data_IF_179693939764
#
_entry.id   IF_179693939764
#
_cell.length_a   1.000
_cell.length_b   1.000
_cell.length_c   1.000
_cell.angle_alpha   90.00
_cell.angle_beta   90.00
_cell.angle_gamma   90.00
#
_symmetry.space_group_name_H-M   'P 1'
#
loop_
_entity.id
_entity.type
_entity.pdbx_description
1 polymer ?
#
# COMPACT_ATOMS: atom_id res chain seq x y z
N UNK A 1 -37.23 62.19 -44.95
CA UNK A 1 -37.59 60.91 -43.96
C UNK A 1 -36.53 60.13 -44.88
N UNK A 2 -35.44 58.94 -44.80
CA UNK A 2 -34.84 58.93 -43.27
C UNK A 2 -33.33 58.94 -43.74
N UNK A 3 -32.64 59.26 -42.48
CA UNK A 3 -30.98 59.44 -41.77
C UNK A 3 -30.24 58.19 -42.36
N UNK A 4 -28.91 58.17 -42.51
CA UNK A 4 -28.19 56.88 -42.58
C UNK A 4 -27.92 56.15 -41.52
N UNK A 5 -27.61 54.81 -40.74
CA UNK A 5 -27.53 54.18 -39.48
C UNK A 5 -26.52 54.06 -39.66
N UNK A 6 -25.84 55.09 -38.44
CA UNK A 6 -24.59 54.62 -37.91
C UNK A 6 -23.74 53.61 -37.47
N UNK A 7 -22.59 52.87 -38.62
CA UNK A 7 -22.33 51.38 -37.96
C UNK A 7 -21.33 51.71 -36.53
N UNK A 8 -21.86 50.76 -35.66
CA UNK A 8 -20.88 50.58 -34.40
C UNK A 8 -19.60 49.70 -34.38
N UNK A 9 -18.80 50.19 -33.77
CA UNK A 9 -17.55 49.55 -33.59
C UNK A 9 -17.37 48.00 -32.85
N UNK A 10 -16.60 46.93 -33.89
CA UNK A 10 -16.68 45.66 -33.19
C UNK A 10 -16.88 45.53 -31.47
N UNK A 11 -16.09 46.32 -31.04
CA UNK A 11 -15.29 45.67 -29.51
C UNK A 11 -16.79 45.84 -28.66
N UNK A 12 -18.05 46.63 -29.08
CA UNK A 12 -19.55 46.98 -27.90
C UNK A 12 -20.01 45.98 -28.37
N UNK A 13 -20.00 44.78 -29.65
CA UNK A 13 -20.90 43.78 -29.52
C UNK A 13 -20.79 42.21 -28.63
N UNK A 14 -19.22 42.16 -28.30
CA UNK A 14 -18.95 41.46 -27.20
C UNK A 14 -19.61 41.50 -25.76
N UNK A 15 -19.73 42.71 -25.71
CA UNK A 15 -20.11 43.06 -24.44
C UNK A 15 -21.82 43.32 -24.34
N UNK A 16 -22.44 42.47 -25.38
CA UNK A 16 -23.72 42.57 -25.04
C UNK A 16 -24.49 40.97 -25.64
N UNK A 17 -22.92 39.75 -25.19
CA UNK A 17 -23.57 38.74 -25.64
C UNK A 17 -23.66 38.39 -23.80
N UNK A 18 -24.63 37.07 -23.55
CA UNK A 18 -24.58 36.50 -22.20
C UNK A 18 -23.42 35.56 -22.22
N UNK A 19 -23.00 35.48 -20.42
CA UNK A 19 -21.93 34.83 -20.22
C UNK A 19 -22.07 33.56 -20.59
N UNK A 20 -22.86 32.81 -20.96
CA UNK A 20 -23.03 31.64 -21.48
C UNK A 20 -22.40 31.26 -23.14
N UNK A 21 -22.48 32.40 -23.68
CA UNK A 21 -22.14 32.36 -25.09
C UNK A 21 -20.83 32.74 -25.29
N UNK A 22 -20.36 33.99 -24.37
CA UNK A 22 -18.85 34.31 -24.55
C UNK A 22 -18.11 33.13 -23.98
N UNK A 23 -18.61 32.10 -22.74
CA UNK A 23 -17.65 30.91 -22.73
C UNK A 23 -17.76 29.52 -23.78
N UNK A 24 -18.97 30.00 -24.80
CA UNK A 24 -18.90 28.90 -25.79
C UNK A 24 -17.97 29.50 -26.75
N UNK A 25 -17.57 30.94 -26.99
CA UNK A 25 -16.72 31.11 -28.39
C UNK A 25 -15.53 31.20 -27.78
N UNK A 26 -15.13 31.70 -26.06
CA UNK A 26 -13.79 31.03 -25.61
C UNK A 26 -13.55 29.56 -25.54
N UNK A 27 -13.98 28.86 -25.66
CA UNK A 27 -13.82 27.28 -25.79
C UNK A 27 -13.73 27.19 -27.18
N UNK A 28 -14.58 27.27 -27.94
CA UNK A 28 -14.03 27.13 -29.54
C UNK A 28 -13.15 27.85 -30.41
N UNK A 29 -12.20 28.60 -29.51
CA UNK A 29 -10.66 29.76 -29.65
C UNK A 29 -9.76 28.90 -29.38
N UNK A 30 -9.80 27.78 -28.12
CA UNK A 30 -9.17 26.95 -27.45
C UNK A 30 -8.82 25.92 -28.17
N UNK A 31 -9.83 25.33 -28.31
CA UNK A 31 -10.17 24.10 -29.66
C UNK A 31 -9.41 24.17 -30.90
N UNK A 32 -9.59 26.00 -31.79
CA UNK A 32 -9.49 25.86 -32.88
C UNK A 32 -7.57 26.18 -32.42
N UNK A 33 -7.37 26.74 -31.53
CA UNK A 33 -5.56 26.89 -31.49
C UNK A 33 -4.79 25.43 -30.68
N UNK A 34 -5.45 24.40 -30.27
CA UNK A 34 -4.94 23.06 -30.29
C UNK A 34 -4.84 22.17 -31.55
N UNK A 35 -6.22 22.22 -31.92
CA UNK A 35 -5.83 21.62 -33.20
C UNK A 35 -4.48 22.14 -34.18
N UNK A 36 -4.29 23.06 -34.34
CA UNK A 36 -3.60 24.05 -35.56
C UNK A 36 -2.16 23.61 -34.89
N UNK A 37 -1.73 23.98 -33.55
CA UNK A 37 -0.91 23.26 -32.67
C UNK A 37 -0.46 21.89 -33.06
N UNK A 38 -1.33 21.29 -33.22
CA UNK A 38 -1.51 19.37 -33.16
C UNK A 38 -0.55 19.39 -34.70
N UNK A 39 -1.32 20.10 -35.64
CA UNK A 39 -0.89 19.92 -37.22
C UNK A 39 0.43 20.54 -37.06
N UNK A 40 1.27 21.42 -36.66
CA UNK A 40 2.97 21.97 -36.95
C UNK A 40 3.67 20.83 -36.54
N UNK A 41 3.56 20.16 -35.68
CA UNK A 41 4.66 19.09 -35.37
C UNK A 41 4.74 17.64 -35.57
N UNK A 42 4.76 17.86 -37.10
CA UNK A 42 5.26 16.44 -37.86
C UNK A 42 5.21 16.45 -38.58
N UNK A 43 6.83 16.90 -38.63
CA UNK A 43 7.77 15.85 -40.14
C UNK A 43 8.65 15.13 -39.38
N UNK A 44 9.46 14.40 -40.22
CA UNK A 44 10.57 13.05 -39.81
C UNK A 44 10.52 11.57 -38.81
N UNK A 45 9.64 11.07 -39.91
CA UNK A 45 9.73 9.41 -39.66
C UNK A 45 9.79 8.99 -41.07
N UNK A 46 11.08 8.61 -40.72
CA UNK A 46 11.99 7.87 -42.69
C UNK A 46 10.94 6.94 -42.94
N UNK A 47 10.41 6.52 -44.04
CA UNK A 47 9.64 5.50 -44.70
C UNK A 47 10.99 4.16 -44.99
N UNK A 48 10.64 3.03 -45.11
CA UNK A 48 11.02 1.61 -45.47
C UNK A 48 11.44 1.37 -46.79
N UNK A 49 12.75 0.88 -46.98
CA UNK A 49 13.12 -0.12 -48.51
C UNK A 49 12.65 -1.51 -48.43
N UNK A 50 11.96 -1.38 -49.70
CA UNK A 50 11.45 -2.62 -50.01
C UNK A 50 12.07 -3.07 -51.12
N UNK A 51 11.81 -4.85 -51.10
CA UNK A 51 11.95 -6.06 -52.10
C UNK A 51 11.46 -7.23 -51.19
N UNK A 52 10.02 -7.79 -52.07
CA UNK A 52 10.06 -8.63 -53.01
C UNK A 52 11.21 -10.24 -52.98
N UNK A 53 10.77 -10.89 -53.07
CA UNK A 53 9.97 -11.96 -53.57
C UNK A 53 10.45 -13.36 -52.66
N UNK A 54 9.44 -14.69 -52.98
CA UNK A 54 8.29 -14.79 -53.07
C UNK A 54 7.71 -16.86 -52.99
N UNK A 55 6.41 -16.99 -53.20
CA UNK A 55 5.91 -18.13 -52.69
C UNK A 55 5.92 -19.43 -52.40
N UNK A 56 4.69 -20.19 -51.55
CA UNK A 56 4.70 -21.32 -51.99
C UNK A 56 4.52 -22.23 -50.38
N UNK A 57 3.74 -22.57 -49.92
CA UNK A 57 3.70 -24.13 -49.45
C UNK A 57 3.71 -24.47 -48.27
N UNK A 58 3.02 -24.83 -47.57
CA UNK A 58 1.90 -26.24 -46.22
C UNK A 58 3.15 -26.65 -45.38
N UNK A 59 2.84 -26.61 -43.96
CA UNK A 59 2.41 -27.78 -43.43
C UNK A 59 3.73 -27.60 -42.04
N UNK A 60 3.01 -28.01 -41.11
CA UNK A 60 4.34 -29.26 -39.83
C UNK A 60 4.59 -27.92 -38.78
N UNK A 61 4.28 -28.22 -37.55
CA UNK A 61 4.50 -28.28 -35.91
C UNK A 61 6.22 -27.71 -35.62
N UNK A 62 6.74 -27.22 -35.50
CA UNK A 62 8.18 -27.18 -34.33
C UNK A 62 7.90 -25.79 -33.42
N UNK A 63 8.21 -26.85 -32.10
CA UNK A 63 8.17 -25.53 -30.94
C UNK A 63 9.46 -25.10 -30.56
N UNK A 64 9.59 -23.72 -30.27
CA UNK A 64 10.79 -23.64 -29.80
C UNK A 64 9.91 -22.16 -28.58
N UNK A 65 9.80 -22.51 -27.51
CA UNK A 65 9.93 -21.83 -26.30
C UNK A 65 11.12 -21.91 -25.71
N UNK A 66 12.18 -21.00 -25.81
CA UNK A 66 13.44 -20.48 -25.16
C UNK A 66 12.88 -20.52 -23.52
N UNK A 67 12.46 -21.92 -23.27
CA UNK A 67 12.20 -22.18 -21.15
C UNK A 67 13.96 -21.65 -20.68
N UNK A 68 13.36 -20.92 -19.43
CA UNK A 68 14.35 -20.98 -18.29
C UNK A 68 13.94 -21.23 -17.02
N UNK A 69 13.08 -22.84 -17.03
CA UNK A 69 12.79 -23.40 -16.48
C UNK A 69 13.81 -24.56 -15.32
N UNK A 70 14.58 -23.69 -14.40
CA UNK A 70 15.44 -24.64 -13.73
C UNK A 70 15.81 -23.69 -12.08
N UNK A 71 14.56 -22.80 -11.91
CA UNK A 71 15.20 -22.45 -10.46
C UNK A 71 13.92 -22.57 -9.37
N UNK A 72 13.20 -23.50 -9.67
CA UNK A 72 11.53 -23.23 -8.75
C UNK A 72 11.04 -24.42 -8.83
N UNK A 73 11.79 -25.68 -8.49
CA UNK A 73 11.55 -27.11 -8.13
C UNK A 73 12.63 -27.94 -7.17
N UNK A 74 12.85 -27.05 -6.31
CA UNK A 74 13.74 -27.29 -5.46
C UNK A 74 13.05 -26.93 -3.95
N UNK A 75 11.70 -26.54 -3.87
CA UNK A 75 11.02 -26.23 -2.58
C UNK A 75 10.13 -27.03 -1.79
N UNK A 76 9.84 -28.25 -2.39
CA UNK A 76 9.33 -29.29 -2.19
C UNK A 76 10.04 -30.68 -1.75
N UNK A 77 9.81 -30.03 -0.30
CA UNK A 77 10.17 -31.84 0.80
C UNK A 77 10.88 -31.56 2.07
N UNK A 78 10.39 -30.82 2.94
CA UNK A 78 11.26 -31.53 4.44
C UNK A 78 9.91 -31.28 5.40
N UNK A 79 9.90 -31.81 6.19
CA UNK A 79 8.82 -31.43 7.49
C UNK A 79 9.76 -30.64 8.61
N UNK A 80 9.07 -29.77 9.53
CA UNK A 80 9.61 -29.34 10.47
C UNK A 80 10.35 -30.13 11.51
N UNK A 81 12.00 -30.13 12.23
CA UNK A 81 12.35 -30.40 13.58
C UNK A 81 11.48 -29.85 14.71
N UNK A 82 11.49 -30.29 15.96
CA UNK A 82 10.97 -29.98 16.92
C UNK A 82 12.12 -29.08 17.98
N UNK A 83 11.40 -28.07 18.73
CA UNK A 83 12.21 -27.86 19.81
C UNK A 83 13.09 -28.65 21.03
N UNK A 84 14.19 -28.76 21.38
CA UNK A 84 14.80 -28.88 22.46
C UNK A 84 15.67 -27.69 22.88
N UNK A 85 15.63 -27.24 24.04
CA UNK A 85 16.99 -26.51 24.83
C UNK A 85 17.92 -27.01 25.36
N UNK A 86 18.94 -26.24 25.53
CA UNK A 86 20.06 -25.86 26.73
C UNK A 86 21.38 -26.14 26.33
N UNK A 87 22.44 -25.15 26.22
CA UNK A 87 23.43 -24.69 27.44
C UNK A 87 24.83 -25.74 27.16
N UNK A 88 25.72 -24.91 26.40
CA UNK A 88 27.09 -24.57 26.99
C UNK A 88 28.55 -25.97 26.39
N UNK A 89 29.65 -25.89 26.80
CA UNK A 89 30.51 -25.91 25.57
C UNK A 89 31.75 -27.46 25.94
N UNK A 90 32.27 -28.27 24.64
CA UNK A 90 33.56 -27.94 24.90
C UNK A 90 34.09 -28.85 23.65
N UNK A 91 35.41 -28.58 23.00
CA UNK A 91 36.47 -29.14 22.43
C UNK A 91 36.34 -30.08 21.15
N UNK A 92 36.91 -29.11 19.97
CA UNK A 92 37.64 -29.42 19.17
C UNK A 92 37.88 -31.30 18.66
N UNK A 93 37.73 -31.69 17.06
CA UNK A 93 38.54 -32.59 16.68
C UNK A 93 37.86 -31.88 15.38
N UNK A 94 39.56 -32.76 13.69
CA UNK A 94 39.34 -32.18 12.50
C UNK A 94 39.27 -33.51 11.81
N UNK A 95 38.18 -33.45 10.68
CA UNK A 95 39.03 -33.86 9.61
C UNK A 95 38.20 -34.23 8.44
N UNK A 96 38.73 -34.04 7.05
CA UNK A 96 38.58 -33.53 5.98
C UNK A 96 37.34 -34.06 5.11
N UNK A 97 36.76 -32.96 4.04
CA UNK A 97 36.25 -33.29 2.85
C UNK A 97 34.42 -33.27 2.88
N UNK A 98 33.96 -32.88 2.27
CA UNK A 98 33.91 -32.65 0.46
C UNK A 98 33.27 -31.17 0.24
N UNK A 99 34.29 -30.41 -0.31
CA UNK A 99 33.54 -28.86 -0.87
C UNK A 99 32.32 -29.01 -2.36
N UNK A 100 31.45 -28.37 -1.77
CA UNK A 100 30.53 -28.00 -2.86
C UNK A 100 29.87 -26.45 -2.46
N UNK A 101 30.59 -25.41 -3.59
CA UNK A 101 30.20 -23.89 -3.14
C UNK A 101 28.37 -23.36 -3.25
N UNK A 102 27.91 -23.58 -2.06
CA UNK A 102 26.63 -22.65 -1.91
C UNK A 102 26.50 -21.15 -2.44
N UNK A 103 27.65 -20.70 -2.67
CA UNK A 103 27.48 -19.11 -2.06
C UNK A 103 27.37 -18.46 -3.50
N UNK A 104 27.20 -19.15 -4.74
CA UNK A 104 26.97 -18.32 -6.28
C UNK A 104 25.73 -17.57 -6.47
N UNK A 105 24.43 -17.98 -5.97
CA UNK A 105 23.37 -17.21 -5.95
C UNK A 105 22.64 -16.21 -5.33
N UNK A 106 23.68 -15.61 -4.67
CA UNK A 106 23.35 -14.59 -3.42
C UNK A 106 24.51 -13.55 -3.86
N UNK A 107 25.30 -13.54 -4.51
CA UNK A 107 26.41 -12.62 -4.45
C UNK A 107 26.27 -11.69 -5.71
N UNK A 108 25.30 -11.68 -6.80
CA UNK A 108 25.10 -10.99 -8.20
C UNK A 108 24.97 -9.73 -7.95
N UNK A 109 24.50 -9.02 -6.50
CA UNK A 109 24.17 -7.84 -6.43
C UNK A 109 24.91 -6.72 -5.46
N UNK A 110 25.84 -7.28 -5.34
CA UNK A 110 27.22 -6.48 -4.59
C UNK A 110 28.36 -6.56 -5.52
N UNK A 111 28.54 -5.40 -6.41
CA UNK A 111 29.94 -4.87 -7.10
C UNK A 111 29.19 -3.85 -7.54
N UNK A 112 30.04 -2.92 -7.48
CA UNK A 112 29.96 -1.59 -7.44
C UNK A 112 29.93 -0.33 -6.72
N UNK A 113 31.05 0.23 -6.62
CA UNK A 113 30.73 1.94 -5.66
C UNK A 113 30.91 3.59 -6.57
N UNK A 114 30.05 4.18 -5.77
CA UNK A 114 30.50 5.64 -5.53
C UNK A 114 30.01 6.17 -7.16
N UNK A 115 29.15 6.96 -7.41
CA UNK A 115 28.57 7.99 -7.33
C UNK A 115 27.22 8.31 -7.42
N UNK A 116 27.16 9.04 -6.04
CA UNK A 116 25.80 9.61 -5.75
C UNK A 116 24.77 10.33 -7.15
N UNK A 117 24.01 10.07 -7.57
CA UNK A 117 22.88 10.55 -8.50
C UNK A 117 22.63 12.00 -8.11
N UNK A 118 22.33 12.64 -9.04
CA UNK A 118 21.79 14.23 -8.96
C UNK A 118 19.99 14.10 -7.90
N UNK A 119 20.01 15.05 -7.48
CA UNK A 119 18.78 15.53 -6.96
C UNK A 119 17.80 15.48 -7.90
N UNK A 120 16.69 14.47 -7.75
CA UNK A 120 15.01 14.15 -8.31
C UNK A 120 14.73 15.70 -8.90
N UNK A 121 13.81 15.51 -10.43
CA UNK A 121 13.61 16.80 -10.79
C UNK A 121 12.25 17.10 -9.49
N UNK A 122 11.74 18.37 -9.28
CA UNK A 122 10.46 18.72 -8.89
C UNK A 122 9.38 17.81 -9.03
N UNK A 123 8.66 17.01 -8.19
CA UNK A 123 7.45 17.10 -8.38
C UNK A 123 6.34 17.80 -9.25
N UNK A 124 6.12 17.54 -9.64
CA UNK A 124 4.64 18.42 -10.50
C UNK A 124 3.75 18.32 -9.32
N UNK A 125 2.75 19.33 -9.02
CA UNK A 125 2.16 20.17 -7.93
C UNK A 125 0.76 18.81 -7.95
N UNK A 126 0.81 18.87 -6.59
CA UNK A 126 -0.59 17.78 -6.24
C UNK A 126 -1.76 18.99 -7.07
N UNK A 127 -2.81 17.92 -7.60
CA UNK A 127 -4.31 18.63 -8.19
C UNK A 127 -4.93 19.17 -7.23
N UNK A 128 -5.29 20.87 -7.14
CA UNK A 128 -5.59 21.38 -6.22
C UNK A 128 -7.11 20.63 -5.26
N UNK A 129 -7.35 20.63 -3.95
CA UNK A 129 -8.02 19.67 -3.72
C UNK A 129 -9.20 20.61 -4.10
N UNK A 130 -10.37 19.38 -4.18
CA UNK A 130 -12.05 20.08 -4.34
C UNK A 130 -12.34 21.01 -3.25
N UNK A 131 -13.29 21.77 -3.76
CA UNK A 131 -13.83 23.23 -3.21
C UNK A 131 -14.56 22.49 -1.57
N UNK A 132 -14.36 23.15 -0.61
CA UNK A 132 -14.33 21.90 0.63
C UNK A 132 -15.68 22.86 1.00
N UNK A 133 -16.82 22.50 0.92
CA UNK A 133 -18.11 22.89 1.39
C UNK A 133 -18.24 23.32 2.87
N UNK A 134 -18.99 24.07 3.49
CA UNK A 134 -19.05 24.53 4.88
C UNK A 134 -18.99 23.46 5.62
N UNK A 135 -20.39 22.47 5.33
CA UNK A 135 -20.42 21.22 6.27
C UNK A 135 -19.20 20.11 6.12
N UNK A 136 -18.51 20.11 5.29
CA UNK A 136 -17.49 19.00 5.25
C UNK A 136 -16.12 19.70 5.93
N UNK A 137 -16.18 21.17 5.78
CA UNK A 137 -15.30 21.96 6.75
C UNK A 137 -15.73 21.47 8.80
N UNK A 138 -17.20 21.78 8.55
CA UNK A 138 -17.32 21.37 10.30
C UNK A 138 -17.10 19.98 10.72
N UNK A 139 -17.60 18.97 9.42
CA UNK A 139 -17.38 17.76 9.87
C UNK A 139 -15.98 17.37 10.07
N UNK A 140 -14.99 17.83 8.96
CA UNK A 140 -13.72 17.66 9.35
C UNK A 140 -13.30 18.16 10.58
N UNK A 141 -13.48 19.67 11.01
CA UNK A 141 -13.02 19.40 12.22
C UNK A 141 -13.65 19.02 13.84
N UNK A 142 -14.82 18.50 13.65
CA UNK A 142 -15.71 17.49 14.84
C UNK A 142 -14.87 16.50 14.24
N UNK A 143 -14.40 15.59 13.20
CA UNK A 143 -13.71 14.43 13.07
C UNK A 143 -11.85 14.69 13.55
N UNK A 144 -11.08 15.90 13.53
CA UNK A 144 -9.94 15.98 14.13
C UNK A 144 -9.94 16.48 15.36
N UNK A 145 -11.01 17.07 16.10
CA UNK A 145 -11.44 16.91 17.75
C UNK A 145 -11.64 15.72 17.85
N UNK A 146 -11.84 14.54 17.63
CA UNK A 146 -12.14 13.45 18.14
C UNK A 146 -10.56 12.59 17.93
N UNK A 147 -9.99 12.41 16.64
CA UNK A 147 -8.28 12.13 16.55
C UNK A 147 -7.38 13.16 17.48
N UNK A 148 -7.89 14.36 18.07
CA UNK A 148 -6.98 14.95 18.89
C UNK A 148 -7.23 14.32 20.01
N UNK A 149 -8.61 14.05 20.76
CA UNK A 149 -8.97 13.23 21.52
C UNK A 149 -7.99 11.85 21.68
N UNK A 150 -8.35 11.50 21.16
CA UNK A 150 -7.58 9.52 21.03
C UNK A 150 -5.56 9.90 21.13
N UNK A 151 -5.39 11.37 21.22
CA UNK A 151 -3.81 11.75 21.29
C UNK A 151 -3.86 11.99 22.94
N UNK A 152 -4.93 12.77 23.33
CA UNK A 152 -4.93 13.96 24.44
C UNK A 152 -5.22 13.11 25.45
N UNK A 153 -5.63 12.08 25.60
CA UNK A 153 -6.33 11.44 26.53
C UNK A 153 -6.43 9.81 26.70
N UNK A 154 -5.34 9.49 28.10
CA UNK A 154 -5.65 7.93 28.31
C UNK A 154 -6.95 7.64 28.54
N UNK A 155 -7.68 7.27 28.29
CA UNK A 155 -8.99 6.46 28.94
C UNK A 155 -9.21 5.56 29.71
N UNK A 156 -10.34 5.29 30.30
CA UNK A 156 -10.28 3.87 30.88
C UNK A 156 -10.31 2.52 29.58
N UNK A 157 -10.70 2.69 28.47
CA UNK A 157 -10.60 2.44 27.62
C UNK A 157 -9.31 2.13 26.91
N UNK A 158 -9.00 2.92 26.47
CA UNK A 158 -7.21 2.75 25.77
C UNK A 158 -6.57 2.00 26.61
N UNK A 159 -6.56 2.61 27.77
CA UNK A 159 -5.62 1.38 29.04
C UNK A 159 -5.67 0.20 28.67
N UNK A 160 -7.12 -0.42 28.35
CA UNK A 160 -6.78 -2.00 28.24
C UNK A 160 -6.59 -2.34 26.52
N UNK A 161 -6.15 -1.34 26.03
CA UNK A 161 -5.40 -1.66 24.75
C UNK A 161 -4.21 -2.90 25.07
N UNK A 162 -3.05 -2.66 25.88
CA UNK A 162 -1.93 -3.36 26.14
C UNK A 162 -2.85 -4.57 26.51
N UNK A 163 -3.59 -5.28 27.56
CA UNK A 163 -4.21 -6.31 28.24
C UNK A 163 -4.81 -6.63 27.35
N UNK A 164 -5.34 -6.78 26.27
CA UNK A 164 -6.05 -7.34 24.80
C UNK A 164 -5.72 -7.68 23.70
N UNK A 165 -4.31 -7.16 23.44
CA UNK A 165 -3.24 -7.29 22.92
C UNK A 165 -2.37 -8.52 23.44
N UNK A 166 -2.05 -8.68 24.83
CA UNK A 166 -1.28 -9.82 25.18
C UNK A 166 -2.60 -10.93 25.67
N UNK A 167 -3.99 -10.79 25.71
CA UNK A 167 -5.30 -12.25 26.03
C UNK A 167 -4.70 -12.55 24.38
N UNK A 168 -4.78 -11.82 23.69
CA UNK A 168 -5.09 -12.01 21.86
C UNK A 168 -4.00 -12.82 21.78
N UNK A 169 -3.09 -12.21 22.13
CA UNK A 169 -1.40 -12.80 21.21
C UNK A 169 -0.56 -13.91 22.65
N UNK A 170 -1.10 -14.18 23.94
CA UNK A 170 -1.04 -14.85 24.69
C UNK A 170 -0.44 -16.56 24.02
N UNK A 171 0.62 -16.85 24.63
CA UNK A 171 1.03 -18.32 24.09
C UNK A 171 0.41 -19.41 24.81
N UNK A 172 -0.49 -18.93 25.90
CA UNK A 172 -1.01 -19.93 26.58
C UNK A 172 -2.74 -19.71 25.93
N UNK A 173 -3.16 -19.10 25.02
CA UNK A 173 -3.96 -19.09 23.77
C UNK A 173 -4.06 -20.17 23.11
N UNK A 174 -4.68 -21.10 23.23
CA UNK A 174 -4.82 -22.18 22.21
C UNK A 174 -6.07 -22.09 21.16
N UNK A 175 -6.02 -22.24 20.05
CA UNK A 175 -4.68 -23.06 19.16
C UNK A 175 -3.55 -21.46 19.45
N UNK A 176 -2.46 -21.35 19.59
CA UNK A 176 -1.37 -20.86 19.49
C UNK A 176 -1.70 -19.58 18.13
N UNK A 177 -1.08 -18.25 17.88
CA UNK A 177 -0.79 -17.53 17.05
C UNK A 177 0.13 -18.06 15.98
N UNK A 178 -0.17 -18.62 14.52
CA UNK A 178 0.82 -18.85 13.31
C UNK A 178 1.79 -17.69 12.82
N UNK A 179 0.87 -16.06 13.24
CA UNK A 179 1.33 -15.11 12.91
C UNK A 179 0.44 -13.68 13.83
N UNK A 180 1.43 -12.87 13.99
CA UNK A 180 0.63 -11.39 14.29
C UNK A 180 -0.03 -10.32 13.23
N UNK A 181 -1.00 -10.36 13.20
CA UNK A 181 -1.15 -9.16 11.95
C UNK A 181 -2.04 -8.25 13.03
N UNK A 182 -1.78 -6.64 12.38
CA UNK A 182 -2.49 -5.66 12.34
C UNK A 182 -2.90 -5.05 11.53
N UNK A 183 -4.02 -3.97 12.02
CA UNK A 183 -4.62 -3.62 10.80
C UNK A 183 -5.03 -1.69 11.95
N UNK A 184 -4.95 -0.84 11.14
CA UNK A 184 -5.26 0.36 11.95
C UNK A 184 -6.94 1.17 10.96
N UNK A 185 -7.81 1.01 11.63
CA UNK A 185 -9.08 1.83 11.33
C UNK A 185 -9.36 3.16 12.13
N UNK A 186 -8.86 4.28 11.49
CA UNK A 186 -9.24 5.48 12.54
C UNK A 186 -10.60 6.23 12.09
N UNK A 187 -11.55 5.74 10.85
CA UNK A 187 -12.74 5.84 10.32
C UNK A 187 -13.45 5.77 11.51
N UNK A 188 -14.91 6.61 10.82
CA UNK A 188 -16.19 5.92 11.18
C UNK A 188 -16.38 4.76 11.26
N UNK A 189 -17.18 4.28 12.27
CA UNK A 189 -17.78 2.67 12.15
C UNK A 189 -18.48 2.62 10.88
N UNK A 190 -19.48 3.68 10.87
CA UNK A 190 -20.52 3.16 9.62
C UNK A 190 -19.41 3.13 8.09
N UNK A 191 -18.22 3.29 7.97
CA UNK A 191 -17.38 3.13 6.91
C UNK A 191 -16.79 2.04 6.62
N UNK A 192 -16.47 1.33 7.71
CA UNK A 192 -15.90 0.00 8.06
C UNK A 192 -17.20 -1.03 7.16
N UNK A 193 -16.78 -1.37 6.12
CA UNK A 193 -17.71 -2.04 5.13
C UNK A 193 -17.59 -2.77 4.38
N UNK A 194 -18.17 -3.69 3.56
CA UNK A 194 -18.16 -4.93 2.43
C UNK A 194 -16.40 -5.36 2.22
N UNK A 195 -15.58 -3.77 1.80
CA UNK A 195 -14.17 -3.86 1.25
C UNK A 195 -13.44 -3.99 2.29
N UNK A 196 -13.50 -3.71 3.69
CA UNK A 196 -12.46 -4.08 5.12
C UNK A 196 -13.03 -5.09 5.27
N UNK A 197 -14.26 -5.96 5.16
CA UNK A 197 -14.90 -6.94 5.37
C UNK A 197 -13.95 -8.44 4.51
N UNK A 198 -13.60 -7.94 3.22
CA UNK A 198 -12.99 -8.47 2.40
C UNK A 198 -11.71 -8.77 2.72
N UNK A 199 -10.91 -7.76 3.11
CA UNK A 199 -9.70 -7.66 3.54
C UNK A 199 -9.24 -8.84 4.47
N UNK A 200 -10.07 -8.76 5.45
CA UNK A 200 -10.15 -9.82 6.83
C UNK A 200 -10.51 -11.30 6.60
N UNK A 201 -11.41 -11.43 5.19
CA UNK A 201 -11.51 -12.39 4.28
C UNK A 201 -10.09 -12.94 3.73
N UNK A 202 -9.73 -12.28 3.18
CA UNK A 202 -8.34 -12.36 2.35
C UNK A 202 -7.04 -12.73 3.20
N UNK A 203 -7.39 -12.43 4.54
CA UNK A 203 -6.48 -12.37 5.60
C UNK A 203 -6.28 -14.15 5.68
N UNK A 204 -7.61 -14.22 6.58
CA UNK A 204 -8.13 -15.59 7.48
C UNK A 204 -7.88 -16.60 6.39
N UNK A 205 -8.30 -16.46 4.99
CA UNK A 205 -8.14 -17.39 3.76
C UNK A 205 -6.98 -18.20 3.59
N UNK A 206 -5.79 -16.97 4.27
CA UNK A 206 -4.50 -17.79 3.47
C UNK A 206 -3.50 -17.26 4.75
N UNK A 207 -3.99 -17.63 5.88
CA UNK A 207 -3.43 -16.99 7.38
C UNK A 207 -5.04 -17.49 8.72
N UNK A 208 -5.17 -18.70 8.33
CA UNK A 208 -6.40 -19.34 9.48
C UNK A 208 -5.79 -19.22 11.09
N UNK A 209 -4.66 -19.28 10.88
CA UNK A 209 -4.32 -19.58 12.14
C UNK A 209 -3.41 -18.10 12.96
N UNK A 210 -3.62 -17.23 12.04
CA UNK A 210 -3.45 -15.52 12.51
C UNK A 210 -4.55 -15.22 13.55
N UNK A 211 -3.37 -14.33 14.56
CA UNK A 211 -4.04 -13.69 14.98
C UNK A 211 -4.01 -11.77 14.68
N UNK A 212 -5.21 -11.31 14.85
CA UNK A 212 -5.53 -10.21 14.47
C UNK A 212 -6.01 -8.80 15.36
N UNK A 213 -5.01 -8.00 15.45
CA UNK A 213 -5.59 -7.06 16.53
C UNK A 213 -6.23 -5.50 15.71
N UNK A 214 -7.37 -5.26 15.60
CA UNK A 214 -7.26 -3.88 14.88
C UNK A 214 -7.50 -3.06 15.56
N UNK A 215 -6.32 -1.53 15.54
CA UNK A 215 -6.56 -0.55 16.87
C UNK A 215 -7.62 0.28 15.70
N UNK A 216 -8.33 0.13 16.37
CA UNK A 216 -9.34 1.03 16.20
C UNK A 216 -10.06 1.72 17.70
N UNK A 217 -10.41 2.88 17.92
CA UNK A 217 -11.50 3.46 18.78
C UNK A 217 -13.10 3.60 18.21
N UNK A 218 -13.01 3.59 17.22
CA UNK A 218 -14.62 3.49 16.03
C UNK A 218 -14.98 2.05 16.27
N UNK A 219 -14.46 1.23 16.13
CA UNK A 219 -14.34 -0.22 16.45
C UNK A 219 -14.65 -1.17 17.59
N UNK A 220 -14.13 -0.81 18.39
CA UNK A 220 -14.05 -0.55 19.72
C UNK A 220 -15.22 -0.57 20.84
N UNK A 221 -16.42 -1.12 20.04
CA UNK A 221 -17.96 -0.89 20.40
C UNK A 221 -18.61 -2.31 20.22
N UNK A 222 -19.52 -2.33 20.33
CA UNK A 222 -20.90 -3.46 20.56
C UNK A 222 -21.07 -3.24 18.78
N UNK A 223 -21.08 -1.64 18.47
CA UNK A 223 -21.45 -2.06 16.91
C UNK A 223 -20.50 -2.41 16.20
N UNK A 224 -19.09 -2.36 16.89
CA UNK A 224 -17.74 -3.06 15.45
C UNK A 224 -18.05 -4.64 15.95
N UNK A 225 -17.94 -4.62 17.51
CA UNK A 225 -17.96 -6.30 17.85
C UNK A 225 -19.08 -6.96 16.90
N UNK A 226 -20.55 -6.88 16.38
CA UNK A 226 -21.64 -7.25 15.99
C UNK A 226 -20.96 -7.20 14.32
N UNK A 227 -19.97 -6.37 13.91
CA UNK A 227 -19.32 -6.14 12.38
C UNK A 227 -18.60 -7.59 12.08
N UNK A 228 -18.06 -7.80 13.57
CA UNK A 228 -16.89 -9.04 13.30
C UNK A 228 -17.28 -10.41 14.16
N UNK A 229 -18.62 -10.34 14.67
CA UNK A 229 -19.38 -11.92 15.37
C UNK A 229 -19.17 -12.64 14.40
N UNK A 230 -18.95 -12.58 12.90
CA UNK A 230 -19.42 -13.85 12.04
C UNK A 230 -17.73 -14.42 11.75
N UNK A 231 -16.61 -13.81 11.74
CA UNK A 231 -15.23 -14.46 11.99
C UNK A 231 -15.36 -14.65 13.17
N UNK A 232 -15.53 -13.85 14.32
CA UNK A 232 -15.39 -15.18 16.03
C UNK A 232 -15.79 -16.14 16.21
N UNK A 233 -17.59 -16.35 15.35
CA UNK A 233 -17.95 -17.38 15.42
C UNK A 233 -17.53 -18.79 14.11
N UNK A 234 -17.09 -18.39 13.69
CA UNK A 234 -15.90 -19.17 13.08
C UNK A 234 -14.65 -19.99 13.86
N UNK A 235 -14.20 -19.04 14.64
CA UNK A 235 -13.09 -19.51 15.40
C UNK A 235 -11.55 -18.87 14.88
N UNK A 236 -12.36 -17.81 14.02
CA UNK A 236 -10.97 -16.84 13.52
C UNK A 236 -10.48 -15.88 14.83
N UNK A 237 -9.05 -15.94 15.17
CA UNK A 237 -8.79 -14.82 16.06
C UNK A 237 -8.54 -13.46 15.89
N UNK A 238 -9.55 -12.38 16.08
CA UNK A 238 -9.34 -11.22 16.31
C UNK A 238 -9.60 -10.67 17.56
N UNK A 239 -9.11 -9.58 18.08
CA UNK A 239 -9.71 -8.64 18.52
C UNK A 239 -9.48 -7.32 18.18
N UNK A 240 -10.55 -6.68 18.88
CA UNK A 240 -10.19 -4.75 18.47
C UNK A 240 -9.82 -4.61 20.18
N UNK A 241 -9.13 -3.26 19.94
CA UNK A 241 -8.79 -2.23 20.78
C UNK A 241 -8.32 -0.68 20.67
N UNK A 242 -8.94 0.34 21.35
CA UNK A 242 -8.74 1.23 21.10
C UNK A 242 -7.08 1.99 21.37
N UNK A 243 -6.49 2.03 20.35
CA UNK A 243 -5.50 2.74 20.68
C UNK A 243 -4.58 3.56 21.60
N UNK A 244 -4.03 3.22 22.72
CA UNK A 244 -2.92 3.78 23.43
C UNK A 244 -1.86 4.65 23.07
N UNK A 245 -1.77 5.18 22.65
CA UNK A 245 -0.92 6.54 22.07
C UNK A 245 0.49 6.29 22.89
N UNK A 246 0.43 6.62 24.64
CA UNK A 246 1.00 7.14 25.62
C UNK A 246 1.68 5.60 26.11
N UNK A 247 1.01 4.67 25.67
CA UNK A 247 1.89 3.38 25.71
C UNK A 247 2.51 2.99 24.73
N UNK A 248 1.93 2.53 23.63
CA UNK A 248 2.81 2.36 22.04
C UNK A 248 3.85 3.00 22.11
N UNK A 249 4.05 4.50 22.28
CA UNK A 249 5.22 5.22 22.26
C UNK A 249 6.16 5.45 23.60
N UNK A 250 5.78 4.87 24.55
CA UNK A 250 6.71 4.66 25.66
C UNK A 250 8.33 4.19 25.31
N UNK A 251 8.88 4.67 26.01
CA UNK A 251 10.29 4.64 25.39
C UNK A 251 10.78 4.72 23.90
N UNK A 252 10.22 5.38 23.24
CA UNK A 252 10.50 5.42 21.79
C UNK A 252 10.74 6.99 21.75
N UNK A 253 11.61 7.58 20.31
CA UNK A 253 11.68 8.72 19.61
C UNK A 253 10.77 9.51 19.88
N UNK A 254 9.13 9.37 19.82
CA UNK A 254 8.34 9.82 19.47
C UNK A 254 7.15 10.37 20.34
N UNK A 255 7.64 9.72 22.14
CA UNK A 255 7.28 10.21 23.31
C UNK A 255 6.89 11.35 23.63
N UNK A 256 8.18 12.13 23.30
CA UNK A 256 8.50 13.79 23.45
C UNK A 256 7.20 14.39 22.07
N UNK A 257 7.36 13.79 20.93
CA UNK A 257 6.59 14.43 19.87
C UNK A 257 4.75 14.32 20.71
N UNK A 258 4.88 13.53 21.21
CA UNK A 258 3.50 12.99 21.45
C UNK A 258 3.16 14.23 22.46
N UNK A 259 3.44 14.29 23.64
CA UNK A 259 3.85 15.32 24.87
C UNK A 259 3.82 16.79 24.03
N UNK A 260 4.59 17.14 22.90
CA UNK A 260 4.36 18.27 22.59
C UNK A 260 3.13 18.56 21.14
N UNK A 261 2.58 17.71 20.46
CA UNK A 261 1.10 17.67 20.12
C UNK A 261 0.00 18.15 21.22
N UNK A 262 0.35 17.00 22.29
CA UNK A 262 -0.95 17.45 23.44
C UNK A 262 -1.08 18.81 24.11
N UNK A 263 0.04 19.51 24.08
CA UNK A 263 0.84 20.86 24.43
C UNK A 263 0.16 21.58 23.28
N UNK A 264 0.22 21.42 22.23
CA UNK A 264 -0.46 22.16 21.20
C UNK A 264 0.86 22.58 20.57
N UNK A 265 1.89 22.31 21.11
CA UNK A 265 2.79 22.76 19.94
C UNK A 265 3.30 21.91 18.85
N UNK A 266 2.70 21.44 18.03
CA UNK A 266 2.71 20.35 16.82
C UNK A 266 1.43 20.75 16.07
N UNK A 267 1.61 21.57 14.67
CA UNK A 267 0.63 21.56 14.19
C UNK A 267 -0.19 20.58 12.93
N UNK A 268 -1.08 20.10 13.38
CA UNK A 268 -1.35 18.69 12.55
C UNK A 268 -1.77 19.29 11.21
N UNK A 269 -1.72 20.26 10.68
CA UNK A 269 -1.32 20.32 9.38
C UNK A 269 -2.91 20.53 8.29
N UNK A 270 -2.71 20.67 7.17
CA UNK A 270 -3.43 20.27 6.37
C UNK A 270 -4.39 18.96 5.69
N UNK A 271 -3.36 17.57 5.79
CA UNK A 271 -3.24 16.59 5.96
C UNK A 271 -4.30 16.05 6.67
N UNK A 272 -5.38 15.33 6.53
CA UNK A 272 -6.08 14.44 7.54
C UNK A 272 -5.41 14.20 8.64
N UNK A 273 -5.58 14.37 10.12
CA UNK A 273 -4.70 13.71 11.07
C UNK A 273 -4.87 12.26 10.95
N UNK A 274 -6.00 11.79 11.03
CA UNK A 274 -5.92 9.94 10.89
C UNK A 274 -4.97 9.66 9.81
N UNK A 275 -4.76 9.62 9.05
CA UNK A 275 -3.79 9.48 7.66
C UNK A 275 -2.44 9.62 8.68
N UNK A 276 -1.98 10.84 8.90
CA UNK A 276 -0.67 11.16 9.80
C UNK A 276 -0.80 10.03 10.97
N UNK A 277 -1.53 10.16 11.72
CA UNK A 277 -1.45 9.33 12.76
C UNK A 277 -1.98 7.58 12.94
N UNK A 278 -2.36 7.34 11.52
CA UNK A 278 -2.32 5.17 11.53
C UNK A 278 -0.86 5.29 10.28
N UNK A 279 -0.21 6.66 10.37
CA UNK A 279 1.16 6.09 9.48
C UNK A 279 2.26 6.16 11.22
N UNK A 280 2.22 6.78 12.23
CA UNK A 280 2.82 6.45 13.03
C UNK A 280 2.49 5.47 14.18
N UNK A 281 0.85 5.23 14.40
CA UNK A 281 0.50 3.62 14.77
C UNK A 281 1.01 3.03 14.42
N UNK A 282 0.80 2.47 13.21
CA UNK A 282 1.29 1.15 12.22
C UNK A 282 3.17 0.50 12.31
N UNK A 283 4.24 1.65 12.91
CA UNK A 283 5.12 1.60 12.97
C UNK A 283 5.57 1.01 14.94
N UNK A 284 4.63 1.71 15.45
CA UNK A 284 4.27 1.86 17.10
C UNK A 284 3.96 0.08 17.10
N UNK A 285 2.91 0.04 16.30
CA UNK A 285 2.54 -1.32 16.87
C UNK A 285 3.69 -2.60 16.67
N UNK A 286 4.16 -2.35 15.58
CA UNK A 286 5.53 -3.41 14.72
C UNK A 286 6.11 -3.20 15.76
N UNK A 287 6.53 -2.10 16.37
CA UNK A 287 7.92 -2.32 17.09
C UNK A 287 7.20 -2.66 18.57
N UNK A 288 6.46 -2.46 19.22
CA UNK A 288 6.10 -3.24 20.13
C UNK A 288 5.33 -4.56 20.62
N UNK A 289 5.00 -5.04 19.57
CA UNK A 289 4.72 -6.28 19.37
C UNK A 289 5.65 -7.23 18.30
N UNK A 290 5.96 -6.73 17.26
CA UNK A 290 6.71 -7.53 15.93
C UNK A 290 5.27 -7.80 14.96
N UNK A 291 5.74 -8.87 14.28
CA UNK A 291 4.75 -9.18 13.39
C UNK A 291 4.55 -8.36 11.95
N UNK A 292 3.07 -8.73 11.07
CA UNK A 292 2.99 -8.20 10.37
C UNK A 292 1.79 -6.87 10.34
N UNK A 293 2.36 -5.62 9.65
CA UNK A 293 0.94 -4.55 9.20
C UNK A 293 0.48 -4.72 7.84
N UNK A 294 -0.75 -4.20 7.99
CA UNK A 294 -1.45 -3.81 6.70
C UNK A 294 -2.17 -3.06 6.85
N UNK A 295 -2.02 -2.10 5.58
CA UNK A 295 -3.53 -1.49 5.49
C UNK A 295 -4.99 -1.66 5.33
N UNK A 296 -6.32 -1.12 5.44
CA UNK A 296 -7.03 -1.95 5.78
C UNK A 296 -7.78 -1.85 4.16
N UNK A 297 -7.38 -1.44 3.43
CA UNK A 297 -7.16 -2.00 1.71
C UNK A 297 -6.48 -2.71 0.91
N UNK A 298 -5.52 -3.72 1.58
CA UNK A 298 -4.30 -4.27 1.52
C UNK A 298 -5.27 -6.08 1.32
N UNK A 299 -5.76 -6.02 0.24
CA UNK A 299 -5.83 -7.93 0.07
C UNK A 299 -4.66 -8.80 -0.21
N UNK A 300 -4.79 -9.46 0.74
CA UNK A 300 -4.02 -10.93 0.71
C UNK A 300 -4.39 -12.14 -0.24
N UNK A 301 -2.94 -12.67 -1.03
CA UNK A 301 -3.43 -13.33 -2.32
C UNK A 301 -2.56 -14.33 -2.17
N UNK A 302 -1.50 -14.74 -1.22
CA UNK A 302 -1.32 -15.59 -0.74
C UNK A 302 -0.35 -15.83 0.70
N UNK A 303 0.18 -16.87 1.17
CA UNK A 303 0.66 -16.68 2.41
C UNK A 303 1.76 -16.04 2.66
N UNK A 304 2.35 -15.63 3.84
CA UNK A 304 3.13 -14.89 4.00
C UNK A 304 4.56 -15.16 4.48
N UNK A 305 4.54 -16.78 4.56
CA UNK A 305 5.21 -17.82 5.15
C UNK A 305 7.01 -17.64 3.92
N UNK A 306 8.32 -16.89 5.25
CA UNK A 306 9.31 -16.87 5.11
C UNK A 306 9.70 -15.50 4.96
N UNK A 307 8.22 -14.24 4.83
CA UNK A 307 9.14 -13.11 5.24
C UNK A 307 8.95 -12.28 6.44
N UNK A 308 10.23 -11.96 6.51
CA UNK A 308 10.67 -11.54 7.72
C UNK A 308 11.27 -10.16 7.48
N UNK A 309 11.38 -8.94 8.46
CA UNK A 309 11.86 -7.93 8.48
C UNK A 309 11.65 -7.37 7.14
N UNK A 310 10.63 -6.88 6.18
CA UNK A 310 10.06 -6.82 4.73
C UNK A 310 9.48 -5.53 4.55
N UNK A 311 9.66 -5.08 3.84
CA UNK A 311 9.18 -3.85 3.23
C UNK A 311 9.38 -3.67 1.63
N UNK A 312 7.83 -3.51 1.23
CA UNK A 312 7.52 -3.26 -0.53
C UNK A 312 7.93 -1.99 -0.96
N UNK A 313 8.68 -1.97 -1.98
CA UNK A 313 9.01 -1.09 -3.07
C UNK A 313 7.56 -0.80 -3.57
N UNK A 314 6.88 0.38 -3.50
CA UNK A 314 5.89 1.08 -4.38
C UNK A 314 6.08 1.69 -5.59
N UNK A 315 7.45 1.77 -6.11
CA UNK A 315 8.05 2.15 -7.45
C UNK A 315 9.31 1.89 -7.37
N UNK A 316 10.26 1.77 -8.54
CA UNK A 316 11.17 1.72 -8.96
C UNK A 316 11.84 2.42 -10.02
N UNK A 317 13.14 2.56 -9.97
CA UNK A 317 13.58 3.09 -11.51
C UNK A 317 13.89 2.37 -12.81
N UNK A 318 13.40 2.40 -13.89
CA UNK A 318 13.13 1.51 -14.44
C UNK A 318 14.98 0.77 -15.48
N UNK A 319 15.65 1.64 -15.39
CA UNK A 319 16.87 1.62 -15.94
C UNK A 319 17.16 0.97 -15.11
N UNK A 320 17.71 0.75 -13.86
CA UNK A 320 18.60 0.66 -12.82
C UNK A 320 17.99 -0.65 -12.11
N UNK A 321 16.39 -0.57 -11.69
CA UNK A 321 15.95 -1.97 -11.12
C UNK A 321 15.86 -1.35 -9.81
N UNK A 322 16.40 -0.25 -9.10
CA UNK A 322 16.55 0.01 -7.51
C UNK A 322 15.43 0.67 -7.13
N UNK A 323 14.81 0.33 -6.33
CA UNK A 323 13.71 1.13 -5.46
C UNK A 323 13.74 3.01 -5.56
N UNK A 324 12.84 3.69 -6.10
CA UNK A 324 13.03 5.02 -6.20
C UNK A 324 11.83 5.24 -4.61
N UNK A 325 10.87 3.89 -4.20
CA UNK A 325 9.82 4.34 -3.32
C UNK A 325 9.26 3.21 -2.60
N UNK A 326 9.73 3.53 -1.08
CA UNK A 326 8.79 2.44 -0.42
C UNK A 326 7.99 3.14 0.17
N UNK A 327 6.72 1.52 0.85
CA UNK A 327 5.69 2.14 1.64
C UNK A 327 5.51 1.27 2.47
N UNK A 328 4.84 2.18 3.33
CA UNK A 328 4.55 1.46 4.59
C UNK A 328 3.18 0.65 5.30
N UNK A 329 2.35 0.58 3.83
CA UNK A 329 0.86 0.00 3.68
C UNK A 329 1.15 -1.55 3.39
N UNK A 330 2.23 -1.98 4.06
CA UNK A 330 2.60 -3.54 4.46
C UNK A 330 4.25 -3.63 4.47
N UNK A 331 4.28 -4.10 6.03
CA UNK A 331 5.40 -4.31 6.58
C UNK A 331 5.70 -5.68 7.33
N UNK A 332 6.56 -6.05 7.42
CA UNK A 332 6.92 -7.37 8.29
C UNK A 332 8.04 -7.35 9.32
N UNK A 333 7.90 -7.02 10.30
CA UNK A 333 9.04 -6.99 11.13
C UNK A 333 8.97 -7.74 12.67
N UNK A 334 10.53 -8.09 13.10
CA UNK A 334 10.85 -8.23 14.51
C UNK A 334 10.42 -7.41 15.16
N UNK A 335 9.82 -8.13 16.68
CA UNK A 335 9.57 -7.17 17.75
C UNK A 335 11.03 -5.98 18.03
N UNK A 336 10.86 -4.73 18.65
CA UNK A 336 12.44 -4.03 18.92
C UNK A 336 12.72 -3.87 17.44
N UNK A 337 12.68 -4.65 16.28
CA UNK A 337 13.71 -4.03 15.41
C UNK A 337 14.06 -2.33 15.36
N UNK A 338 15.54 -1.97 14.89
CA UNK A 338 16.05 -1.03 15.22
C UNK A 338 16.00 0.30 14.01
N UNK A 339 15.17 -0.42 12.94
CA UNK A 339 15.05 0.23 11.53
C UNK A 339 13.09 1.20 11.76
N UNK A 340 12.03 0.84 13.03
CA UNK A 340 11.21 0.85 13.42
C UNK A 340 11.38 1.90 14.11
N UNK A 341 12.39 1.68 15.36
CA UNK A 341 12.99 2.75 16.12
C UNK A 341 13.08 4.26 15.32
N UNK A 342 14.11 4.02 14.43
CA UNK A 342 14.38 5.30 12.82
C UNK A 342 13.76 5.74 12.16
N UNK A 343 12.92 4.64 12.11
CA UNK A 343 10.92 5.05 11.02
C UNK A 343 10.76 5.80 12.20
N UNK A 344 10.34 5.84 13.52
CA UNK A 344 9.33 6.60 14.97
C UNK A 344 10.39 7.90 15.10
N UNK A 345 11.78 7.78 15.02
CA UNK A 345 12.33 9.02 15.16
C UNK A 345 12.44 9.82 14.01
N UNK A 346 12.22 9.67 12.73
CA UNK A 346 11.84 10.75 11.16
C UNK A 346 10.95 11.22 11.65
N UNK A 347 10.00 10.20 12.03
CA UNK A 347 8.26 11.00 12.57
C UNK A 347 8.22 11.60 13.19
N UNK A 348 8.76 12.01 14.17
CA UNK A 348 9.07 12.81 15.51
C UNK A 348 9.47 13.69 15.19
N UNK A 349 11.32 13.75 14.67
CA UNK A 349 11.57 14.38 14.31
C UNK A 349 11.84 15.56 12.69
N UNK A 350 11.10 14.93 11.98
CA UNK A 350 10.19 15.77 10.51
C UNK A 350 9.24 15.68 10.46
N UNK A 351 8.22 15.93 11.47
CA UNK A 351 6.76 15.63 11.08
C UNK A 351 6.16 16.81 10.37
N UNK A 352 5.60 16.42 9.06
CA UNK A 352 4.97 17.87 8.50
C UNK A 352 3.64 17.51 8.19
N UNK A 353 2.75 17.81 8.48
CA UNK A 353 1.02 17.38 8.68
C UNK A 353 0.54 18.15 7.53
N UNK A 354 1.08 18.79 6.41
CA UNK A 354 0.85 19.76 5.75
C UNK A 354 1.02 19.14 4.26
N UNK A 355 2.14 17.74 4.05
CA UNK A 355 2.46 17.30 3.24
C UNK A 355 2.36 15.81 3.02
N UNK A 356 1.34 15.83 2.29
CA UNK A 356 1.18 14.35 1.67
C UNK A 356 1.93 13.21 1.44
N UNK A 357 2.07 12.09 1.90
CA UNK A 357 2.53 11.17 1.84
C UNK A 357 4.08 11.42 2.69
N UNK A 358 4.44 12.52 3.42
CA UNK A 358 5.87 13.13 3.72
C UNK A 358 5.99 12.05 5.35
N UNK A 359 5.10 11.67 6.25
CA UNK A 359 4.92 10.89 7.43
C UNK A 359 4.95 9.36 6.96
N UNK A 360 5.06 9.37 5.83
CA UNK A 360 4.53 8.03 5.74
C UNK A 360 5.67 7.02 4.53
N UNK A 361 5.10 7.06 3.18
CA UNK A 361 6.09 6.15 2.31
C UNK A 361 7.40 7.21 1.67
N UNK A 362 7.24 8.36 1.99
CA UNK A 362 8.29 9.10 1.62
C UNK A 362 9.24 9.06 3.03
N UNK A 363 9.05 9.17 4.24
CA UNK A 363 9.73 9.05 5.19
C UNK A 363 10.40 7.50 5.67
N UNK A 364 9.28 6.39 5.47
CA UNK A 364 10.27 5.05 4.78
C UNK A 364 10.83 4.78 3.98
N UNK A 365 11.21 5.44 2.87
CA UNK A 365 12.19 5.32 1.87
C UNK A 365 13.59 6.46 2.34
N UNK A 366 13.26 7.63 2.94
CA UNK A 366 14.01 8.61 3.30
C UNK A 366 14.98 7.86 4.75
N UNK A 367 15.00 6.99 5.74
CA UNK A 367 15.74 6.60 6.57
C UNK A 367 15.86 5.21 5.71
N UNK A 368 15.59 4.41 4.73
CA UNK A 368 16.33 3.56 4.52
C UNK A 368 17.22 3.70 3.64
N UNK A 369 17.09 5.10 3.01
CA UNK A 369 18.21 5.37 1.81
C UNK A 369 19.12 5.71 2.61
N UNK A 370 18.75 7.10 3.62
CA UNK A 370 20.03 7.41 4.53
C UNK A 370 20.96 6.01 5.55
N UNK A 371 20.13 5.40 5.68
CA UNK A 371 20.88 4.14 6.04
C UNK A 371 21.53 3.48 5.71
N UNK A 372 21.36 2.87 4.09
CA UNK A 372 22.33 2.32 3.14
C UNK A 372 23.73 3.48 2.94
N UNK A 373 23.08 4.48 2.82
CA UNK A 373 23.83 5.71 2.49
C UNK A 373 25.52 6.33 3.78
N UNK A 374 24.61 5.93 5.20
CA UNK A 374 25.54 5.89 6.04
C UNK A 374 26.24 5.11 6.30
N UNK A 375 26.02 3.76 5.97
CA UNK A 375 26.95 2.95 6.47
C UNK A 375 27.84 1.75 4.94
N UNK A 376 29.14 2.50 4.80
CA UNK A 376 29.91 1.87 4.01
C UNK A 376 30.39 0.74 4.16
N UNK A 377 29.88 -0.14 5.18
CA UNK A 377 30.13 -1.81 5.70
C UNK A 377 28.87 -2.16 6.21
N UNK A 378 28.95 -3.20 6.06
CA UNK A 378 27.45 -4.15 6.87
C UNK A 378 27.57 -3.92 7.94
N UNK A 379 26.38 -3.46 8.55
CA UNK A 379 26.12 -3.08 10.81
C UNK A 379 24.61 -3.87 10.92
N UNK A 380 24.51 -3.72 11.85
CA UNK A 380 23.22 -4.63 12.69
C UNK A 380 21.75 -3.66 12.97
N UNK A 381 20.68 -4.35 11.68
CA UNK A 381 19.46 -3.22 11.60
C UNK A 381 18.87 -3.16 10.43
N UNK A 382 20.18 -3.40 8.58
CA UNK A 382 19.72 -2.81 7.81
C UNK A 382 19.97 -4.02 6.98
N UNK A 383 21.38 -4.71 7.57
CA UNK A 383 21.91 -6.29 6.64
C UNK A 383 20.45 -7.02 6.62
N UNK A 384 19.77 -7.39 7.61
CA UNK A 384 18.19 -7.80 7.85
C UNK A 384 16.84 -7.29 7.13
N UNK A 385 16.78 -6.12 6.08
CA UNK A 385 16.13 -5.69 5.69
C UNK A 385 15.96 -5.73 4.18
N UNK A 386 14.68 -7.13 4.37
CA UNK A 386 14.13 -7.54 2.72
C UNK A 386 13.08 -6.18 1.80
N UNK A 387 13.82 -5.70 1.24
CA UNK A 387 13.23 -4.72 0.05
C UNK A 387 12.58 -5.94 -0.92
N UNK A 388 11.26 -6.05 -0.93
CA UNK A 388 10.04 -6.59 -1.93
C UNK A 388 10.27 -6.33 -3.29
N UNK A 389 10.05 -6.67 -4.33
CA UNK A 389 9.79 -5.83 -5.58
C UNK A 389 8.46 -5.41 -5.79
N UNK A 390 7.94 -4.15 -6.48
CA UNK A 390 6.54 -4.00 -6.44
C UNK A 390 5.39 -4.73 -6.86
N UNK A 391 5.68 -5.93 -7.34
CA UNK A 391 4.99 -7.07 -7.96
C UNK A 391 4.41 -7.67 -6.87
N UNK A 392 5.07 -8.03 -5.21
CA UNK A 392 4.73 -8.50 -3.87
C UNK A 392 3.28 -7.82 -3.45
N UNK A 393 3.30 -6.34 -3.83
CA UNK A 393 2.26 -5.46 -2.85
C UNK A 393 1.82 -4.68 -3.15
N UNK A 394 2.00 -3.77 -4.35
CA UNK A 394 1.62 -3.06 -5.79
C UNK A 394 2.19 -3.33 -7.10
N UNK A 395 1.39 -4.45 -7.91
CA UNK A 395 1.15 -4.66 -9.05
C UNK A 395 0.87 -4.72 -10.22
N UNK A 396 -0.07 -2.54 -9.42
CA UNK A 396 -0.93 -1.55 -9.83
C UNK A 396 -0.28 -0.22 -9.82
N UNK A 397 0.36 0.65 -10.45
CA UNK A 397 0.43 2.10 -9.72
C UNK A 397 -0.86 2.42 -9.08
N UNK A 398 -1.28 3.31 -8.12
CA UNK A 398 -2.16 3.51 -7.63
C UNK A 398 -2.91 4.86 -9.00
N UNK A 399 -2.51 5.64 -9.68
CA UNK A 399 -3.09 6.15 -11.03
C UNK A 399 -3.93 5.50 -12.14
N UNK A 400 -4.01 4.12 -12.16
CA UNK A 400 -4.08 2.70 -12.94
C UNK A 400 -5.05 1.25 -11.97
N UNK A 401 -4.92 1.91 -10.96
CA UNK A 401 -5.86 0.68 -10.20
C UNK A 401 -7.64 0.54 -10.48
N UNK A 402 -7.88 1.82 -11.45
CA UNK A 402 -9.11 1.63 -11.83
C UNK A 402 -9.54 0.69 -12.78
N UNK A 403 -9.05 0.73 -13.58
CA UNK A 403 -8.70 -0.47 -14.71
C UNK A 403 -8.86 -2.02 -14.30
N UNK A 404 -8.49 -2.10 -12.99
CA UNK A 404 -8.46 -3.53 -12.42
C UNK A 404 -10.13 -4.06 -12.06
N UNK A 405 -11.16 -2.64 -11.78
CA UNK A 405 -12.45 -2.66 -11.14
C UNK A 405 -13.32 -3.22 -12.30
N UNK A 406 -13.25 -2.79 -13.76
CA UNK A 406 -13.54 -2.70 -14.84
C UNK A 406 -14.33 -3.96 -15.44
N UNK A 407 -15.48 -4.37 -15.44
CA UNK A 407 -15.44 -5.79 -16.63
C UNK A 407 -14.95 -5.94 -17.84
N UNK A 408 -14.57 -6.89 -18.36
CA UNK A 408 -14.04 -7.31 -20.00
C UNK A 408 -15.18 -6.83 -20.70
N UNK A 409 -15.64 -6.04 -21.87
CA UNK A 409 -16.80 -5.99 -22.82
C UNK A 409 -16.32 -6.80 -23.73
N UNK A 410 -15.21 -7.00 -24.27
CA UNK A 410 -15.11 -8.29 -25.40
C UNK A 410 -14.29 -9.43 -25.06
N UNK A 411 -13.77 -10.22 -26.18
CA UNK A 411 -13.03 -11.27 -25.94
C UNK A 411 -11.70 -10.82 -26.08
N UNK A 412 -11.27 -9.49 -25.90
CA UNK A 412 -9.71 -9.13 -25.85
C UNK A 412 -9.80 -8.51 -24.74
N UNK A 413 -10.39 -8.03 -24.44
CA UNK A 413 -10.76 -7.85 -23.02
C UNK A 413 -10.55 -8.72 -21.76
N UNK A 414 -11.39 -10.03 -21.79
CA UNK A 414 -11.37 -11.17 -21.50
C UNK A 414 -10.21 -11.82 -21.34
N UNK A 415 -9.25 -11.78 -22.33
CA UNK A 415 -7.82 -12.25 -22.38
C UNK A 415 -6.96 -11.51 -21.39
N UNK A 416 -6.89 -9.96 -21.44
CA UNK A 416 -6.70 -8.92 -20.88
C UNK A 416 -6.61 -9.48 -19.23
N UNK A 417 -7.92 -9.52 -19.32
CA UNK A 417 -8.55 -9.92 -17.34
C UNK A 417 -7.80 -11.21 -16.75
N UNK A 418 -7.73 -12.16 -17.83
CA UNK A 418 -7.36 -13.44 -17.41
C UNK A 418 -5.57 -13.28 -16.97
N UNK A 419 -4.78 -13.00 -18.30
CA UNK A 419 -3.38 -12.32 -18.25
C UNK A 419 -3.13 -11.57 -16.85
N UNK A 420 -4.14 -10.85 -16.74
CA UNK A 420 -3.81 -9.63 -15.87
C UNK A 420 -3.77 -10.45 -13.96
N UNK A 421 -4.62 -11.28 -14.20
CA UNK A 421 -4.87 -12.62 -12.87
C UNK A 421 -3.99 -13.06 -12.28
N UNK A 422 -3.40 -13.75 -14.03
CA UNK A 422 -3.09 -15.43 -13.67
C UNK A 422 -1.03 -14.21 -13.07
N UNK A 423 -0.84 -13.00 -14.07
CA UNK A 423 0.24 -12.25 -13.41
C UNK A 423 0.66 -12.18 -12.25
N UNK A 424 -0.63 -11.50 -11.56
CA UNK A 424 -0.72 -10.76 -10.23
C UNK A 424 -0.61 -12.00 -9.14
N UNK A 425 -1.50 -13.35 -9.33
CA UNK A 425 -1.75 -14.56 -8.85
C UNK A 425 -0.07 -15.22 -8.73
N UNK A 426 0.46 -15.43 -9.75
CA UNK A 426 2.21 -15.61 -9.30
C UNK A 426 3.35 -14.66 -9.02
N UNK A 427 3.05 -13.62 -8.87
CA UNK A 427 3.79 -12.62 -8.39
C UNK A 427 3.54 -12.00 -7.07
N UNK A 428 2.03 -11.80 -6.56
CA UNK A 428 2.11 -11.20 -5.64
C UNK A 428 1.69 -11.96 -3.73
N UNK A 429 2.10 -11.34 -3.26
CA UNK A 429 2.07 -11.67 -1.59
C UNK A 429 0.37 -11.03 -1.40
N UNK A 430 -0.23 -9.83 -2.06
CA UNK A 430 -1.44 -9.02 -1.95
C UNK A 430 -1.18 -8.00 -2.94
N UNK A 431 -2.23 -7.37 -3.19
CA UNK A 431 -2.73 -6.47 -3.66
C UNK A 431 -3.52 -5.29 -2.68
N UNK A 432 -2.44 -3.67 -2.70
CA UNK A 432 -3.20 -2.26 -2.03
C UNK A 432 -4.03 -1.99 -3.30
N UNK A 433 -5.24 -1.49 -2.51
CA UNK A 433 -6.27 -1.15 -3.44
C UNK A 433 -6.41 0.38 -4.01
N UNK A 434 -5.64 1.09 -3.04
CA UNK A 434 -5.32 2.31 -2.41
C UNK A 434 -6.98 2.69 -2.52
N UNK A 435 -7.79 2.64 -1.31
CA UNK A 435 -8.94 3.29 -1.19
C UNK A 435 -9.33 4.76 -1.41
N UNK A 436 -8.02 5.49 -1.09
CA UNK A 436 -8.30 6.95 -1.84
C UNK A 436 -8.73 7.56 -3.04
N UNK A 437 -8.01 6.53 -3.97
CA UNK A 437 -8.49 6.22 -5.18
C UNK A 437 -10.23 5.62 -5.91
N UNK A 438 -9.75 4.28 -5.32
CA UNK A 438 -10.61 3.53 -5.64
C UNK A 438 -12.21 3.03 -4.75
N UNK A 439 -12.27 3.80 -3.54
CA UNK A 439 -13.29 3.21 -2.97
C UNK A 439 -14.93 3.67 -3.09
N UNK A 440 -14.53 4.50 -4.45
CA UNK A 440 -15.98 4.68 -5.23
C UNK A 440 -16.25 4.10 -6.43
N UNK A 441 -14.95 3.13 -7.08
CA UNK A 441 -15.49 2.22 -7.98
C UNK A 441 -15.85 1.30 -7.01
N UNK A 442 -17.04 0.57 -8.10
CA UNK A 442 -17.89 -0.75 -7.94
C UNK A 442 -17.17 -1.97 -8.25
N UNK A 443 -17.04 -2.73 -8.03
CA UNK A 443 -16.14 -4.00 -8.62
C UNK A 443 -16.83 -4.65 -9.31
N UNK A 444 -16.95 -4.04 -10.32
CA UNK A 444 -17.61 -5.23 -11.54
C UNK A 444 -17.45 -6.63 -11.70
N UNK A 445 -18.45 -7.74 -11.82
CA UNK A 445 -18.70 -9.16 -12.07
C UNK A 445 -17.96 -9.25 -13.14
N UNK A 446 -16.75 -10.30 -12.71
CA UNK A 446 -15.26 -11.15 -13.86
C UNK A 446 -14.45 -10.15 -14.11
N UNK A 447 -14.48 -8.50 -13.31
CA UNK A 447 -13.39 -7.64 -13.11
C UNK A 447 -11.89 -8.12 -12.69
N UNK A 448 -10.75 -7.82 -12.91
CA UNK A 448 -9.45 -8.54 -12.25
C UNK A 448 -9.81 -8.71 -10.67
N UNK A 449 -10.32 -7.37 -9.96
CA UNK A 449 -10.19 -7.75 -8.79
C UNK A 449 -11.49 -8.58 -7.84
N UNK A 450 -12.66 -8.53 -8.74
CA UNK A 450 -13.85 -9.81 -8.42
C UNK A 450 -12.92 -11.20 -8.56
N UNK A 451 -11.87 -11.65 -9.49
CA UNK A 451 -11.33 -12.65 -9.99
C UNK A 451 -9.89 -13.05 -8.78
N UNK A 452 -9.32 -11.94 -8.18
CA UNK A 452 -8.48 -12.18 -7.50
C UNK A 452 -9.12 -12.72 -6.26
N UNK A 453 -10.50 -12.03 -6.06
CA UNK A 453 -10.81 -12.23 -4.46
C UNK A 453 -12.26 -13.50 -4.67
N UNK A 454 -12.49 -13.79 -5.18
CA UNK A 454 -13.52 -14.90 -5.14
C UNK A 454 -12.72 -16.41 -4.26
N UNK A 455 -11.41 -16.65 -4.42
CA UNK A 455 -11.00 -17.66 -3.76
C UNK A 455 -10.54 -17.49 -2.50
N UNK A 456 -10.84 -15.95 -1.81
CA UNK A 456 -10.45 -15.11 -0.69
C UNK A 456 -11.78 -15.24 -0.03
N UNK A 457 -12.93 -15.46 -0.37
CA UNK A 457 -13.97 -15.65 -0.28
C UNK A 457 -14.56 -16.76 1.41
N UNK A 458 -15.01 -16.56 2.45
CA UNK A 458 -14.90 -17.27 3.45
C UNK A 458 -16.15 -17.22 3.74
N UNK A 459 -17.12 -16.00 3.34
CA UNK A 459 -18.59 -15.73 3.73
C UNK A 459 -19.53 -16.25 2.43
N UNK A 460 -19.16 -16.46 1.22
CA UNK A 460 -19.94 -16.83 0.09
C UNK A 460 -21.21 -18.03 0.31
N UNK A 461 -21.08 -18.90 0.71
CA UNK A 461 -22.15 -19.44 1.18
C UNK A 461 -23.19 -19.28 2.70
N UNK A 462 -22.87 -18.16 2.93
CA UNK A 462 -23.30 -17.25 4.49
C UNK A 462 -24.26 -16.08 3.85
N UNK A 463 -26.13 -15.78 4.38
CA UNK A 463 -26.62 -14.88 4.15
C UNK A 463 -25.74 -13.84 3.90
N UNK A 464 -25.21 -13.90 4.81
CA UNK A 464 -23.97 -12.46 4.95
C UNK A 464 -24.39 -11.16 4.11
N UNK A 465 -23.97 -11.59 2.33
CA UNK A 465 -23.66 -10.82 1.50
C UNK A 465 -25.15 -10.58 0.59
N UNK A 466 -25.98 -11.14 0.83
CA UNK A 466 -27.38 -11.15 0.25
C UNK A 466 -28.48 -10.41 1.18
N UNK A 467 -28.14 -9.90 2.02
CA UNK A 467 -29.43 -8.85 2.39
C UNK A 467 -28.52 -7.97 3.76
N UNK A 468 -28.37 -6.42 2.86
CA UNK A 468 -28.05 -5.42 3.52
C UNK A 468 -28.28 -4.82 2.46
N UNK A 469 -29.40 -3.89 2.00
CA UNK A 469 -29.60 -3.24 1.47
C UNK A 469 -29.31 -1.86 2.29
#
# INVERSE_FOLDING_TARGET
>A
MTTPAVRKPLSLLLLSLSLPVLLLLLSLVFLLSHTTFTLLMCPLLPRPSSRRNATSTSSSSASLGVSMDRTLLAFHASPPPSWRNATTPGSSSASHGVSMDKNKTVQAFHSLAAVPPPPPPPLPAAPAPPAVNKMSKKASAKRNKSLLKLLLRSTPQTRRFAARADELFSAAAAPPCTGRFFLTWLSPLAQFGRRELLVLESLFRWHPGACLLIASDTMDSPGGMARLSPFLHRGLRLAVASPDFAYLLTGTPAESWLGAVQRGGVSPGSVPLGQNLSNLLRLALLYRYGGVYLDADVVVLRPFSGLRNAIGAQAVDETTGRWRRLNNAVMVFDRGHPLLRDFIAEFAAAFDGSKWGHNGPYLVSRVVAATLLRRRSPGPGIDDLTVLPPRAFYPVHWSKIGGLFVAPKDGKGERWVKAKVENIRGESFGIHLWNRESRRLEMEEGSVIARLVSDSCLFCNSSMFLKQE
#
